data_IF_803259737845
#
_entry.id   IF_803259737845
#
_cell.length_a   1.000
_cell.length_b   1.000
_cell.length_c   1.000
_cell.angle_alpha   90.00
_cell.angle_beta   90.00
_cell.angle_gamma   90.00
#
_symmetry.space_group_name_H-M   'P 1'
#
loop_
_entity.id
_entity.type
_entity.pdbx_description
1 polymer ?
#
# COMPACT_ATOMS: atom_id res chain seq x y z
N UNK A 1 -14.89 -15.04 -12.03
CA UNK A 1 -15.53 -16.37 -11.57
C UNK A 1 -14.67 -16.85 -10.58
N UNK A 2 -15.22 -16.43 -9.15
CA UNK A 2 -14.56 -16.82 -7.79
C UNK A 2 -14.70 -18.31 -7.97
N UNK A 3 -13.35 -18.68 -7.54
CA UNK A 3 -13.44 -20.32 -7.09
C UNK A 3 -13.96 -20.12 -5.59
N UNK A 4 -14.74 -20.57 -5.19
CA UNK A 4 -14.99 -21.32 -3.65
C UNK A 4 -13.85 -22.10 -3.57
N UNK A 5 -13.39 -21.30 -2.60
CA UNK A 5 -11.65 -21.83 -1.71
C UNK A 5 -13.22 -22.92 -1.36
N UNK A 6 -12.32 -24.01 -1.49
CA UNK A 6 -12.65 -25.45 -0.77
C UNK A 6 -11.77 -25.54 0.49
N UNK A 7 -12.27 -25.05 1.70
CA UNK A 7 -11.94 -25.00 3.07
C UNK A 7 -11.92 -26.22 3.88
N UNK A 8 -12.25 -27.04 3.03
CA UNK A 8 -11.90 -28.21 3.54
C UNK A 8 -10.65 -29.19 3.61
N UNK A 9 -9.50 -28.49 3.30
CA UNK A 9 -8.54 -29.17 2.95
C UNK A 9 -7.39 -28.37 4.27
N UNK A 10 -8.10 -27.11 5.20
CA UNK A 10 -7.12 -26.10 5.48
C UNK A 10 -6.61 -27.05 6.95
N UNK A 11 -5.48 -26.57 6.98
CA UNK A 11 -4.82 -27.10 8.25
C UNK A 11 -5.05 -25.98 9.19
N UNK A 12 -5.94 -25.87 10.72
CA UNK A 12 -6.04 -24.97 11.11
C UNK A 12 -5.32 -24.53 11.86
N UNK A 13 -4.08 -25.60 12.67
CA UNK A 13 -3.21 -25.11 13.22
C UNK A 13 -2.06 -24.28 12.24
N UNK A 14 -1.77 -24.56 10.80
CA UNK A 14 -1.05 -23.52 9.99
C UNK A 14 -2.09 -22.29 9.94
N UNK A 15 -3.49 -21.62 9.54
CA UNK A 15 -3.90 -20.79 9.53
C UNK A 15 -3.84 -19.97 11.01
N UNK A 16 -4.99 -20.75 12.24
CA UNK A 16 -4.20 -19.92 13.50
C UNK A 16 -2.50 -19.43 13.81
N UNK A 17 -1.51 -19.91 12.83
CA UNK A 17 -0.17 -19.33 13.58
C UNK A 17 0.21 -18.60 12.28
N UNK A 18 -0.69 -18.51 10.62
CA UNK A 18 -0.18 -17.00 10.18
C UNK A 18 -0.64 -15.75 10.91
N UNK A 19 -2.09 -16.11 11.00
CA UNK A 19 -3.05 -15.05 11.13
C UNK A 19 -2.44 -14.83 13.39
N UNK A 20 -1.58 -15.68 13.84
CA UNK A 20 -0.72 -14.97 14.71
C UNK A 20 0.50 -13.64 14.56
N UNK A 21 1.06 -14.18 13.42
CA UNK A 21 2.26 -13.15 12.80
C UNK A 21 1.27 -12.06 12.60
N UNK A 22 0.33 -12.17 12.12
CA UNK A 22 -0.54 -10.86 11.21
C UNK A 22 -1.22 -10.17 12.16
N UNK A 23 -1.58 -10.57 13.24
CA UNK A 23 -2.06 -10.02 14.83
C UNK A 23 -0.99 -9.54 15.25
N UNK A 24 0.24 -9.78 15.49
CA UNK A 24 1.29 -9.30 16.04
C UNK A 24 1.65 -8.27 15.26
N UNK A 25 2.13 -8.01 14.29
CA UNK A 25 2.40 -7.29 13.04
C UNK A 25 1.51 -5.66 13.33
N UNK A 26 -0.63 -5.88 13.06
CA UNK A 26 -1.65 -4.77 13.62
C UNK A 26 -1.18 -4.28 14.51
N UNK A 27 -0.91 -4.45 15.28
CA UNK A 27 -0.70 -4.35 17.20
C UNK A 27 0.28 -3.69 17.71
N UNK A 28 1.64 -3.04 17.09
CA UNK A 28 2.66 -2.64 16.86
C UNK A 28 3.52 -3.38 18.27
N UNK A 29 2.90 -4.83 17.97
CA UNK A 29 3.93 -5.86 18.08
C UNK A 29 4.27 -6.46 19.57
N UNK A 30 3.08 -6.11 20.98
CA UNK A 30 3.95 -6.71 22.05
C UNK A 30 2.53 -7.41 22.38
N UNK A 31 2.15 -8.63 22.26
CA UNK A 31 0.71 -9.36 23.20
C UNK A 31 1.51 -10.19 24.19
N UNK A 32 0.42 -10.30 24.87
CA UNK A 32 0.68 -11.16 25.82
C UNK A 32 -0.37 -12.90 25.39
N UNK A 33 0.32 -13.70 26.13
CA UNK A 33 -0.25 -15.67 25.50
C UNK A 33 -1.81 -15.22 25.91
N UNK A 34 -2.44 -15.11 26.54
CA UNK A 34 -4.03 -14.36 26.79
C UNK A 34 -4.20 -13.23 25.92
N UNK A 35 -4.12 -12.65 25.37
CA UNK A 35 -4.26 -11.75 24.34
C UNK A 35 -4.49 -12.07 23.11
N UNK A 36 -3.17 -13.05 23.05
CA UNK A 36 -3.14 -13.52 21.58
C UNK A 36 -4.42 -15.29 21.42
N UNK A 37 -4.20 -15.60 22.70
CA UNK A 37 -5.66 -16.54 22.93
C UNK A 37 -7.00 -16.44 22.33
N UNK A 38 -7.42 -15.23 23.02
CA UNK A 38 -8.61 -14.38 23.21
C UNK A 38 -9.03 -13.95 21.93
N UNK A 39 -7.74 -13.01 20.89
CA UNK A 39 -7.96 -12.63 19.61
C UNK A 39 -8.00 -13.95 18.50
N UNK A 40 -7.18 -15.40 18.25
CA UNK A 40 -7.27 -16.13 17.78
C UNK A 40 -8.37 -17.13 17.51
N UNK A 41 -9.48 -16.62 19.16
CA UNK A 41 -10.38 -18.10 19.40
C UNK A 41 -9.71 -19.37 19.58
N UNK A 42 -8.49 -19.80 20.28
CA UNK A 42 -8.00 -20.54 20.38
C UNK A 42 -7.67 -20.52 22.41
N UNK A 43 -7.23 -21.97 22.79
CA UNK A 43 -7.15 -22.09 24.17
C UNK A 43 -5.57 -21.44 24.31
N UNK A 44 -4.91 -21.15 25.39
CA UNK A 44 -3.59 -20.53 25.57
C UNK A 44 -2.82 -21.56 25.75
N UNK A 45 -2.82 -22.82 25.76
CA UNK A 45 -1.71 -23.94 25.55
C UNK A 45 -2.00 -24.08 24.21
N UNK A 46 -2.35 -23.72 23.27
CA UNK A 46 -2.67 -23.92 22.42
C UNK A 46 -1.54 -22.66 21.48
N UNK A 47 -2.02 -21.16 21.97
CA UNK A 47 -0.98 -20.03 21.90
C UNK A 47 0.11 -20.11 21.82
N UNK A 48 0.33 -20.90 23.04
CA UNK A 48 1.91 -21.24 23.80
C UNK A 48 2.52 -22.13 22.54
N UNK A 49 2.39 -22.72 22.01
CA UNK A 49 3.07 -24.02 20.97
C UNK A 49 2.88 -23.14 19.69
N UNK A 50 2.10 -22.43 19.46
CA UNK A 50 2.55 -21.66 18.06
C UNK A 50 3.55 -20.46 18.38
N UNK A 51 3.54 -20.33 19.42
CA UNK A 51 4.60 -18.99 19.98
C UNK A 51 6.04 -19.68 20.25
N UNK A 52 5.78 -20.71 20.65
CA UNK A 52 7.22 -21.79 20.96
C UNK A 52 7.99 -22.17 19.14
N UNK A 53 6.96 -22.76 18.80
CA UNK A 53 7.42 -23.11 16.95
C UNK A 53 7.79 -21.67 16.65
N UNK A 54 7.20 -20.31 16.69
CA UNK A 54 7.44 -19.63 15.90
C UNK A 54 8.77 -18.78 16.33
N UNK A 55 9.03 -19.02 17.47
CA UNK A 55 10.37 -18.49 18.16
C UNK A 55 11.56 -19.44 18.02
N UNK A 56 11.26 -20.65 17.75
CA UNK A 56 12.55 -21.94 17.77
C UNK A 56 12.78 -21.36 15.88
N UNK A 57 11.66 -21.16 15.15
CA UNK A 57 11.87 -20.68 14.02
C UNK A 57 12.51 -19.48 13.22
N UNK A 58 12.68 -18.44 14.70
CA UNK A 58 13.34 -17.01 14.81
C UNK A 58 12.19 -15.85 14.45
N UNK A 59 11.24 -16.25 14.37
CA UNK A 59 10.06 -15.36 13.76
C UNK A 59 9.56 -14.57 14.78
N UNK A 60 9.92 -14.91 16.37
CA UNK A 60 8.75 -14.04 17.58
C UNK A 60 10.23 -14.31 18.34
N UNK A 61 9.91 -13.39 19.13
CA UNK A 61 11.07 -13.41 20.44
C UNK A 61 10.08 -12.94 21.72
N UNK A 62 10.55 -13.13 22.60
CA UNK A 62 9.88 -12.71 24.03
C UNK A 62 10.57 -11.06 24.12
N UNK A 63 9.61 -10.44 24.64
CA UNK A 63 9.65 -8.88 25.12
C UNK A 63 10.25 -8.85 26.38
N UNK A 64 11.44 -7.63 26.69
CA UNK A 64 11.80 -7.90 28.33
C UNK A 64 10.55 -7.28 28.54
N UNK A 65 9.55 -7.15 28.72
CA UNK A 65 8.21 -7.20 29.14
C UNK A 65 7.83 -8.57 29.56
N UNK A 66 7.58 -9.02 31.06
CA UNK A 66 7.36 -10.38 31.30
C UNK A 66 6.24 -10.70 30.53
N UNK A 67 6.26 -11.78 30.02
CA UNK A 67 4.93 -12.90 29.02
C UNK A 67 4.45 -12.09 27.86
N UNK A 68 4.80 -11.17 27.53
CA UNK A 68 4.69 -10.64 25.94
C UNK A 68 5.81 -11.17 24.44
N UNK A 69 4.93 -10.92 23.28
CA UNK A 69 5.78 -11.52 22.45
C UNK A 69 5.84 -10.74 21.11
N UNK A 70 6.53 -10.48 20.47
CA UNK A 70 6.63 -9.46 19.15
C UNK A 70 7.43 -10.30 17.60
N UNK A 71 7.51 -9.56 16.91
CA UNK A 71 8.29 -10.18 16.04
C UNK A 71 9.56 -9.93 15.78
N UNK A 72 9.97 -10.79 14.99
CA UNK A 72 11.67 -10.27 14.93
C UNK A 72 11.57 -9.85 13.03
N UNK A 73 12.99 -9.51 12.66
CA UNK A 73 13.28 -8.77 11.79
C UNK A 73 13.69 -9.77 10.42
N UNK A 74 13.13 -11.22 10.85
CA UNK A 74 13.49 -12.22 10.18
C UNK A 74 12.26 -12.15 9.17
N UNK A 75 10.97 -11.32 9.01
CA UNK A 75 9.78 -11.04 8.39
C UNK A 75 10.54 -9.83 7.27
N UNK A 76 11.32 -9.25 7.61
CA UNK A 76 11.89 -8.37 6.56
C UNK A 76 12.54 -8.94 6.36
N UNK A 77 13.44 -9.56 6.27
CA UNK A 77 14.19 -10.38 5.28
C UNK A 77 14.06 -10.98 4.39
N UNK A 78 12.52 -11.83 4.53
CA UNK A 78 11.58 -12.22 3.26
C UNK A 78 11.14 -11.39 2.53
N UNK A 79 10.37 -10.14 3.02
CA UNK A 79 9.88 -9.05 2.61
C UNK A 79 11.09 -8.43 1.41
N UNK A 80 11.88 -8.35 1.96
CA UNK A 80 13.33 -7.89 1.27
C UNK A 80 13.66 -8.57 -0.05
N UNK A 81 13.67 -9.78 -0.14
CA UNK A 81 13.64 -10.68 -1.10
C UNK A 81 12.38 -11.05 -2.07
N UNK A 82 11.45 -10.35 -1.60
CA UNK A 82 10.37 -10.51 -2.52
C UNK A 82 10.12 -9.08 -2.79
N UNK A 83 11.02 -8.18 -2.38
CA UNK A 83 10.72 -6.70 -3.33
C UNK A 83 11.51 -6.46 -4.14
N UNK A 84 13.09 -7.23 -4.20
CA UNK A 84 13.69 -7.30 -5.12
C UNK A 84 12.85 -8.38 -6.40
N UNK A 85 13.04 -9.06 -6.14
CA UNK A 85 11.93 -9.91 -7.16
C UNK A 85 10.87 -10.24 -7.86
N UNK A 86 9.89 -8.69 -6.90
CA UNK A 86 8.38 -8.74 -7.66
C UNK A 86 8.43 -7.64 -9.16
N UNK A 87 8.02 -8.08 -9.37
CA UNK A 87 7.94 -8.29 -11.34
C UNK A 87 7.89 -6.36 -11.52
N UNK A 88 6.81 -5.73 -10.69
CA UNK A 88 7.36 -4.22 -10.58
C UNK A 88 8.48 -3.78 -10.77
N UNK A 89 9.20 -4.05 -10.03
CA UNK A 89 10.48 -3.78 -9.54
C UNK A 89 11.57 -4.17 -10.79
N UNK A 90 11.57 -5.36 -10.92
CA UNK A 90 12.26 -5.70 -12.09
C UNK A 90 11.75 -5.06 -13.30
N UNK A 91 10.47 -4.66 -13.85
CA UNK A 91 10.40 -3.62 -14.63
C UNK A 91 10.32 -2.45 -14.74
N UNK A 92 10.27 -1.62 -13.46
CA UNK A 92 10.09 -0.56 -13.26
C UNK A 92 11.00 0.51 -12.36
N UNK A 93 12.03 -0.13 -11.77
CA UNK A 93 13.27 0.09 -11.16
C UNK A 93 13.91 1.39 -11.70
N UNK A 94 14.28 0.88 -12.96
CA UNK A 94 15.36 1.94 -13.75
C UNK A 94 14.44 3.20 -13.83
N UNK A 95 13.30 2.91 -14.84
CA UNK A 95 12.19 3.93 -15.00
C UNK A 95 12.08 5.11 -13.95
N UNK A 96 11.54 4.41 -12.73
CA UNK A 96 11.87 5.11 -11.50
C UNK A 96 12.99 6.11 -11.40
N UNK A 97 13.98 5.62 -11.32
CA UNK A 97 15.00 6.42 -11.21
C UNK A 97 15.72 7.68 -12.17
N UNK A 98 15.11 7.21 -13.27
CA UNK A 98 15.21 8.11 -14.42
C UNK A 98 13.84 9.47 -14.42
N UNK A 99 12.93 8.87 -13.94
CA UNK A 99 12.16 9.69 -13.89
C UNK A 99 12.33 10.79 -12.83
N UNK A 100 12.59 10.03 -11.52
CA UNK A 100 13.35 10.90 -10.48
C UNK A 100 14.55 12.00 -10.55
N UNK A 101 15.09 11.32 -11.05
CA UNK A 101 16.64 12.55 -12.01
C UNK A 101 15.98 13.43 -12.81
N UNK A 102 15.23 12.92 -14.23
CA UNK A 102 14.56 14.03 -14.81
C UNK A 102 13.54 14.62 -14.67
N UNK A 103 12.68 15.13 -13.41
CA UNK A 103 11.52 15.51 -13.11
C UNK A 103 12.30 16.40 -11.84
N UNK A 104 13.18 15.74 -10.82
CA UNK A 104 14.17 16.42 -9.97
C UNK A 104 12.86 16.43 -8.85
N UNK A 105 11.86 15.40 -8.55
CA UNK A 105 10.98 14.89 -8.00
C UNK A 105 11.15 13.25 -7.45
N UNK A 106 10.62 13.02 -5.84
CA UNK A 106 10.39 12.02 -5.38
C UNK A 106 9.42 10.67 -6.28
N UNK A 107 9.86 9.61 -6.44
CA UNK A 107 9.54 8.95 -6.94
C UNK A 107 8.95 7.39 -6.19
N UNK A 108 8.06 6.95 -6.18
CA UNK A 108 7.67 5.52 -5.74
C UNK A 108 6.70 4.85 -6.45
N UNK A 109 7.95 3.51 -6.75
CA UNK A 109 6.99 2.29 -7.09
C UNK A 109 6.27 1.36 -5.77
N UNK A 110 4.90 1.48 -5.98
CA UNK A 110 4.10 1.03 -5.07
C UNK A 110 3.07 -0.30 -6.01
N UNK A 111 3.02 -1.48 -5.00
CA UNK A 111 2.33 -2.70 -5.01
C UNK A 111 0.86 -2.35 -4.68
N UNK A 112 -0.15 -2.80 -5.64
CA UNK A 112 -1.39 -3.15 -5.10
C UNK A 112 -1.91 -5.14 -4.18
N UNK A 113 -2.51 -4.70 -2.97
CA UNK A 113 -2.82 -5.93 -2.82
C UNK A 113 -4.20 -5.68 -1.84
N UNK A 114 -5.19 -6.42 -2.60
CA UNK A 114 -6.20 -5.83 -2.30
C UNK A 114 -6.72 -4.71 -1.77
N UNK A 115 -7.77 -4.27 -0.93
CA UNK A 115 -7.46 -2.50 -0.77
C UNK A 115 -5.93 -1.75 0.59
N UNK A 116 -5.04 -2.64 -0.64
CA UNK A 116 -3.44 -1.75 0.34
C UNK A 116 -2.91 -1.17 -0.84
N UNK A 117 -1.91 -0.48 -0.46
CA UNK A 117 -1.01 -0.25 -1.31
C UNK A 117 0.47 -0.01 -0.47
N UNK A 118 1.69 -0.64 -1.03
CA UNK A 118 3.27 -0.94 -0.04
C UNK A 118 3.68 -0.36 -1.27
N UNK A 119 4.66 -0.42 -0.52
CA UNK A 119 6.00 0.74 -1.04
C UNK A 119 6.82 -0.31 -1.45
N UNK A 120 6.99 -0.42 -2.52
CA UNK A 120 8.44 -1.43 -2.92
C UNK A 120 9.71 -0.62 -2.86
N UNK A 121 9.74 0.40 -3.90
CA UNK A 121 10.81 1.46 -3.71
C UNK A 121 10.64 3.07 -3.87
N UNK A 122 11.32 3.48 -3.30
CA UNK A 122 11.37 5.29 -3.31
C UNK A 122 12.88 5.68 -3.67
N UNK A 123 12.44 7.05 -4.37
CA UNK A 123 13.90 7.89 -4.56
C UNK A 123 13.49 9.03 -4.31
N UNK A 124 14.50 9.55 -3.55
CA UNK A 124 13.85 10.72 -3.08
C UNK A 124 15.25 12.31 -3.43
N UNK A 125 14.50 12.50 -4.25
CA UNK A 125 15.59 13.41 -5.22
C UNK A 125 15.40 15.11 -4.54
N UNK A 126 14.22 15.53 -4.08
CA UNK A 126 14.09 16.43 -3.16
C UNK A 126 14.15 16.62 -1.73
N UNK A 127 15.05 17.09 -1.22
CA UNK A 127 15.05 17.20 0.35
C UNK A 127 14.56 17.67 1.24
N UNK A 128 13.43 19.10 0.36
CA UNK A 128 11.98 20.09 0.97
C UNK A 128 10.97 19.15 1.51
N UNK A 129 10.77 18.41 0.68
CA UNK A 129 9.40 17.29 1.05
C UNK A 129 9.20 16.42 2.70
N UNK A 130 9.67 16.97 3.55
CA UNK A 130 9.83 16.08 5.05
C UNK A 130 8.62 15.64 4.68
N UNK A 131 8.39 14.37 3.76
CA UNK A 131 7.12 13.05 4.28
C UNK A 131 7.38 12.48 5.69
N UNK A 132 7.07 12.66 6.75
CA UNK A 132 6.78 11.34 7.33
C UNK A 132 5.80 10.70 7.55
N UNK A 133 5.76 9.49 6.90
CA UNK A 133 5.25 8.29 6.85
C UNK A 133 4.27 7.93 8.18
N UNK A 134 4.42 8.26 9.44
CA UNK A 134 3.80 8.00 10.59
C UNK A 134 2.84 8.18 10.87
N UNK A 135 2.15 9.58 10.05
CA UNK A 135 0.70 9.73 10.10
C UNK A 135 0.02 9.19 8.47
N UNK A 136 0.65 8.33 7.75
CA UNK A 136 -0.10 7.89 6.59
C UNK A 136 -0.47 6.50 6.56
N UNK A 137 -1.96 6.11 6.75
CA UNK A 137 -2.38 5.39 7.02
C UNK A 137 -3.25 4.82 5.81
N UNK A 138 -2.55 4.05 4.82
CA UNK A 138 -2.94 3.36 3.57
C UNK A 138 -4.53 3.65 3.47
N UNK A 139 -4.95 2.32 4.15
CA UNK A 139 -6.24 1.84 4.62
C UNK A 139 -7.57 2.66 4.68
N UNK A 140 -7.16 4.16 5.29
CA UNK A 140 -7.96 5.07 5.84
C UNK A 140 -8.17 6.63 4.83
N UNK A 141 -7.15 6.46 4.58
CA UNK A 141 -6.53 7.56 3.20
C UNK A 141 -6.19 7.57 1.75
N UNK A 142 -7.02 6.64 1.51
CA UNK A 142 -7.02 6.46 -0.24
C UNK A 142 -8.07 7.29 -1.08
N UNK A 143 -8.93 7.65 -0.27
CA UNK A 143 -9.94 8.25 -1.30
C UNK A 143 -9.29 9.91 -1.41
N UNK A 144 -8.00 10.32 -0.62
CA UNK A 144 -7.26 11.15 -0.67
C UNK A 144 -6.00 11.72 -1.10
N UNK A 145 -5.28 9.87 -1.88
CA UNK A 145 -3.78 10.51 -2.16
C UNK A 145 -4.32 9.85 -3.38
N UNK A 146 -2.81 9.91 -4.20
CA UNK A 146 -3.31 9.60 -5.71
C UNK A 146 -3.33 8.12 -5.71
N UNK A 147 -1.95 7.36 -5.01
CA UNK A 147 -1.83 6.14 -5.46
C UNK A 147 -3.26 5.52 -5.09
N UNK A 148 -3.96 6.04 -4.19
CA UNK A 148 -5.10 5.39 -3.18
C UNK A 148 -6.00 5.08 -3.65
N UNK A 149 -6.91 6.58 -4.74
CA UNK A 149 -7.38 7.48 -5.54
C UNK A 149 -7.25 6.16 -7.05
N UNK A 150 -6.10 5.77 -7.24
CA UNK A 150 -5.78 5.09 -8.61
C UNK A 150 -6.10 3.77 -8.16
N UNK A 151 -5.86 2.94 -6.70
CA UNK A 151 -6.41 1.74 -6.74
C UNK A 151 -7.92 1.82 -6.81
N UNK A 152 -9.09 2.46 -6.10
CA UNK A 152 -10.06 2.67 -6.21
C UNK A 152 -10.78 2.61 -7.53
N UNK A 153 -10.01 3.38 -8.42
CA UNK A 153 -10.70 3.58 -9.33
C UNK A 153 -10.63 1.85 -10.54
N UNK A 154 -9.56 0.97 -10.16
CA UNK A 154 -9.49 -0.04 -10.66
C UNK A 154 -10.32 -1.29 -9.80
N UNK A 155 -11.21 -0.74 -8.85
CA UNK A 155 -12.07 -1.54 -7.97
C UNK A 155 -13.39 -2.02 -9.37
N UNK A 156 -13.69 -3.03 -9.15
CA UNK A 156 -15.42 -3.63 -9.46
C UNK A 156 -16.33 -2.56 -8.87
N UNK A 157 -17.31 -2.43 -9.30
CA UNK A 157 -18.29 -1.48 -8.27
C UNK A 157 -18.65 -2.13 -6.98
N UNK A 158 -19.00 -3.08 -7.16
CA UNK A 158 -19.36 -3.66 -5.50
C UNK A 158 -18.66 -3.79 -4.80
N UNK A 159 -17.19 -3.80 -5.14
CA UNK A 159 -16.14 -3.62 -4.06
C UNK A 159 -16.02 -2.26 -3.42
N UNK A 160 -16.13 -1.38 -4.37
CA UNK A 160 -16.25 0.06 -4.74
C UNK A 160 -16.60 0.46 -3.23
N UNK A 161 -17.92 -0.02 -3.17
CA UNK A 161 -19.35 0.35 -3.14
C UNK A 161 -19.03 -0.05 -1.30
N UNK A 162 -18.72 -1.46 -1.14
CA UNK A 162 -18.04 -1.93 -0.14
C UNK A 162 -17.30 -0.80 0.56
N UNK A 163 -15.93 -0.74 0.05
CA UNK A 163 -15.40 0.24 0.64
C UNK A 163 -16.11 1.34 1.49
N UNK A 164 -16.75 2.12 0.64
CA UNK A 164 -17.26 3.37 0.43
C UNK A 164 -18.66 3.18 1.56
N UNK A 165 -19.33 2.28 1.68
CA UNK A 165 -19.92 1.77 2.68
C UNK A 165 -19.55 1.93 4.19
N UNK A 166 -18.36 1.76 4.40
CA UNK A 166 -16.99 1.73 5.77
C UNK A 166 -16.50 3.02 5.87
N UNK A 167 -16.44 3.81 4.69
CA UNK A 167 -15.65 5.02 4.78
C UNK A 167 -16.21 6.16 5.63
N UNK A 168 -15.48 6.99 6.48
CA UNK A 168 -15.26 8.19 6.95
C UNK A 168 -14.66 9.08 6.31
N UNK A 169 -15.10 9.94 5.47
CA UNK A 169 -14.19 11.24 5.48
C UNK A 169 -14.07 12.24 6.07
N UNK A 170 -12.67 12.29 6.59
CA UNK A 170 -11.80 13.39 7.11
C UNK A 170 -11.27 14.57 6.49
N UNK A 171 -11.79 15.38 6.86
CA UNK A 171 -11.37 16.78 6.20
C UNK A 171 -9.80 17.14 6.51
N UNK A 172 -8.68 16.95 5.82
CA UNK A 172 -7.22 17.26 6.13
C UNK A 172 -6.69 18.75 5.86
N UNK A 173 -7.20 19.41 4.46
CA UNK A 173 -6.91 20.66 4.22
C UNK A 173 -8.66 21.20 3.24
N UNK A 174 -8.25 22.30 2.63
CA UNK A 174 -9.52 23.04 2.17
C UNK A 174 -9.68 21.97 1.20
N UNK A 175 -8.62 20.95 0.21
CA UNK A 175 -8.76 20.29 -1.14
C UNK A 175 -9.21 18.86 -0.88
N UNK A 176 -9.37 18.57 0.37
CA UNK A 176 -9.69 17.16 0.38
C UNK A 176 -11.32 16.80 0.00
N UNK A 177 -11.29 15.56 -0.33
CA UNK A 177 -12.53 15.40 -1.24
C UNK A 177 -13.40 14.81 0.26
N UNK A 178 -14.90 15.40 0.50
CA UNK A 178 -15.43 14.74 1.71
C UNK A 178 -16.52 14.43 1.80
N UNK A 179 -17.25 13.70 0.21
CA UNK A 179 -18.31 13.39 0.15
C UNK A 179 -17.79 12.14 -1.40
N UNK A 180 -18.58 11.20 -0.82
CA UNK A 180 -18.66 9.81 -2.00
C UNK A 180 -19.47 10.54 -3.27
N UNK A 181 -20.06 11.22 -3.45
CA UNK A 181 -20.47 12.06 -4.93
C UNK A 181 -19.12 12.65 -6.12
N UNK A 182 -18.54 13.71 -5.00
CA UNK A 182 -17.05 14.09 -5.31
C UNK A 182 -16.07 12.85 -5.49
N UNK A 183 -16.03 12.03 -4.43
CA UNK A 183 -14.79 10.65 -5.18
C UNK A 183 -15.48 10.07 -6.03
N UNK A 184 -16.29 9.71 -6.36
CA UNK A 184 -16.75 8.68 -8.09
C UNK A 184 -16.68 9.34 -9.01
N UNK A 185 -16.87 10.84 -8.99
CA UNK A 185 -16.70 11.69 -9.95
C UNK A 185 -15.00 11.60 -10.10
N UNK A 186 -14.50 12.05 -9.12
CA UNK A 186 -12.52 12.29 -9.63
C UNK A 186 -12.65 10.50 -9.65
N UNK A 187 -13.02 9.43 -9.08
CA UNK A 187 -12.88 7.69 -9.74
C UNK A 187 -12.87 8.08 -11.36
N UNK A 188 -14.07 8.47 -12.16
CA UNK A 188 -14.63 8.23 -13.49
C UNK A 188 -13.21 9.26 -14.41
N UNK A 189 -13.23 10.51 -13.68
CA UNK A 189 -12.01 11.20 -14.73
C UNK A 189 -10.61 10.25 -14.25
N UNK A 190 -10.17 9.79 -12.95
CA UNK A 190 -9.02 9.21 -13.36
C UNK A 190 -9.31 7.51 -14.18
N UNK A 191 -10.16 7.01 -14.64
CA UNK A 191 -10.56 6.37 -15.38
C UNK A 191 -10.20 6.53 -17.12
N UNK A 192 -10.98 7.90 -17.25
CA UNK A 192 -10.79 8.75 -18.17
C UNK A 192 -9.47 8.89 -18.57
N UNK A 193 -8.53 10.02 -17.73
CA UNK A 193 -7.42 10.35 -18.01
C UNK A 193 -6.24 9.31 -18.01
N UNK A 194 -6.77 8.07 -17.32
CA UNK A 194 -5.82 6.59 -16.82
C UNK A 194 -4.73 7.64 -15.94
N UNK A 195 -4.63 8.23 -15.06
CA UNK A 195 -3.73 8.86 -13.71
C UNK A 195 -4.65 9.86 -12.63
N UNK A 196 -4.02 9.54 -11.79
CA UNK A 196 -4.83 10.01 -10.64
C UNK A 196 -3.46 10.81 -10.38
N UNK A 197 -4.41 12.71 -9.78
CA UNK A 197 -3.38 13.59 -8.79
C UNK A 197 -3.98 13.74 -6.98
N UNK A 198 -3.27 13.89 -6.01
CA UNK A 198 -3.48 14.08 -5.15
C UNK A 198 -2.61 15.63 -5.32
N UNK A 199 -3.52 16.77 -4.92
CA UNK A 199 -3.38 18.07 -5.07
C UNK A 199 -4.00 18.71 -3.74
N UNK A 200 -2.88 18.23 -2.72
CA UNK A 200 -3.01 19.13 -1.83
C UNK A 200 -3.43 18.55 -0.37
N UNK A 201 -4.51 17.47 -0.93
CA UNK A 201 -5.99 16.98 -0.08
C UNK A 201 -5.89 16.27 0.64
N UNK A 202 -4.54 16.25 1.28
CA UNK A 202 -4.14 15.19 2.20
C UNK A 202 -3.00 15.75 3.50
N UNK A 203 -1.55 16.37 2.40
CA UNK A 203 -0.88 17.21 2.75
C UNK A 203 -0.72 18.39 1.88
N UNK A 204 -0.62 19.63 2.81
CA UNK A 204 -0.66 20.90 1.92
C UNK A 204 0.54 21.31 1.29
N UNK A 205 1.11 22.26 0.33
CA UNK A 205 1.90 21.84 -0.15
C UNK A 205 2.38 21.11 -1.35
N UNK A 206 2.12 19.93 -0.95
CA UNK A 206 2.44 18.62 -1.74
C UNK A 206 1.63 18.49 -3.09
N UNK A 207 2.11 17.66 -4.47
CA UNK A 207 1.23 17.67 -5.40
C UNK A 207 2.19 16.14 -5.97
N UNK A 208 0.96 15.09 -5.66
CA UNK A 208 1.34 13.43 -6.22
C UNK A 208 0.15 13.33 -7.26
N UNK A 209 1.17 12.55 -8.31
CA UNK A 209 0.45 12.46 -9.61
C UNK A 209 1.19 10.80 -9.82
N UNK A 210 0.32 9.74 -10.21
CA UNK A 210 0.27 8.12 -9.68
C UNK A 210 -0.65 7.52 -11.02
N UNK A 211 0.64 6.72 -11.95
CA UNK A 211 0.19 6.18 -13.06
C UNK A 211 0.10 4.79 -12.99
N UNK A 212 -0.80 4.10 -13.39
CA UNK A 212 -1.07 2.78 -13.55
C UNK A 212 0.54 2.12 -13.83
N UNK A 213 0.81 0.83 -12.74
CA UNK A 213 1.71 0.06 -13.66
C UNK A 213 1.80 -1.20 -13.98
N UNK A 214 1.24 -1.91 -14.87
CA UNK A 214 0.69 -2.98 -15.54
C UNK A 214 2.15 -4.19 -15.27
N UNK A 215 1.54 -5.43 -15.37
CA UNK A 215 1.97 -7.09 -15.70
C UNK A 215 1.05 -7.63 -16.11
N UNK A 216 1.54 -8.19 -17.55
CA UNK A 216 1.10 -9.17 -18.14
C UNK A 216 -0.91 -7.57 -18.38
N UNK A 217 -0.69 -6.76 -19.40
CA UNK A 217 -1.71 -5.90 -19.11
C UNK A 217 -2.45 -5.43 -18.09
N UNK A 218 -2.45 -6.08 -16.71
CA UNK A 218 -3.09 -6.06 -15.31
C UNK A 218 -2.31 -5.14 -14.81
N UNK A 219 -3.57 -3.77 -14.32
CA UNK A 219 -2.70 -2.66 -13.29
C UNK A 219 -2.43 -3.65 -12.10
N UNK A 220 -1.49 -3.40 -11.76
CA UNK A 220 -0.72 -4.11 -10.12
C UNK A 220 -0.23 -3.58 -9.36
N UNK A 221 -0.02 -2.18 -9.82
CA UNK A 221 0.72 -0.81 -8.69
C UNK A 221 0.28 0.57 -9.53
N UNK A 222 1.25 1.28 -8.86
CA UNK A 222 1.48 2.67 -9.08
C UNK A 222 2.64 2.96 -9.30
N UNK A 223 3.27 3.51 -10.18
CA UNK A 223 4.38 4.79 -10.18
C UNK A 223 3.39 5.94 -9.51
N UNK A 224 4.31 6.73 -8.87
CA UNK A 224 4.01 7.77 -8.45
C UNK A 224 5.11 8.89 -7.76
N UNK A 225 5.01 10.38 -8.58
CA UNK A 225 5.66 11.43 -8.35
C UNK A 225 5.47 12.46 -7.84
N UNK A 226 6.12 12.87 -6.62
CA UNK A 226 5.60 13.65 -5.73
C UNK A 226 6.73 15.11 -5.93
N UNK A 227 6.37 15.96 -5.79
CA UNK A 227 7.00 17.69 -5.82
C UNK A 227 6.57 18.22 -4.80
N UNK A 228 6.90 19.77 -4.78
CA UNK A 228 5.73 20.38 -4.61
C UNK A 228 4.98 21.41 -5.52
N UNK A 229 3.56 21.66 -4.64
CA UNK A 229 2.82 22.05 -5.46
C UNK A 229 3.07 23.27 -6.75
N UNK A 230 3.92 24.29 -6.16
CA UNK A 230 4.41 25.27 -6.58
C UNK A 230 5.01 24.77 -8.00
N UNK A 231 5.21 23.33 -8.53
CA UNK A 231 5.76 22.44 -9.82
C UNK A 231 4.46 22.36 -10.09
N UNK A 232 2.83 22.54 -9.84
CA UNK A 232 1.89 22.09 -10.36
C UNK A 232 1.95 22.08 -12.22
N UNK A 233 1.73 22.99 -12.48
CA UNK A 233 1.89 23.52 -14.19
C UNK A 233 2.91 22.72 -14.95
N UNK A 234 4.00 22.50 -14.64
CA UNK A 234 4.92 21.89 -14.94
C UNK A 234 4.69 20.43 -15.10
N UNK A 235 4.42 19.72 -14.05
CA UNK A 235 4.36 18.26 -13.87
C UNK A 235 3.20 17.95 -14.93
N UNK A 236 2.11 18.50 -14.93
CA UNK A 236 0.36 18.42 -15.39
C UNK A 236 0.36 19.15 -16.73
N UNK A 237 1.66 19.44 -17.38
CA UNK A 237 1.80 19.70 -18.35
C UNK A 237 1.52 18.35 -19.90
N UNK A 238 1.04 18.92 -20.54
CA UNK A 238 0.56 17.52 -21.72
C UNK A 238 2.17 16.64 -22.11
N UNK A 239 3.12 17.52 -22.18
CA UNK A 239 4.16 17.44 -22.54
C UNK A 239 5.07 16.54 -21.43
N UNK A 240 4.90 16.92 -20.50
CA UNK A 240 5.61 16.18 -19.31
C UNK A 240 4.42 14.68 -18.68
N UNK A 241 3.51 15.11 -19.09
CA UNK A 241 2.03 13.72 -18.56
C UNK A 241 2.22 12.33 -19.95
N UNK A 242 2.61 12.84 -20.72
CA UNK A 242 2.62 12.28 -22.38
C UNK A 242 4.13 11.46 -22.10
N UNK A 243 5.27 11.89 -21.98
CA UNK A 243 6.53 11.48 -21.74
C UNK A 243 6.55 10.54 -21.25
N UNK A 244 5.68 10.92 -19.59
CA UNK A 244 5.61 9.65 -18.44
C UNK A 244 5.37 8.08 -18.86
N UNK A 245 3.71 8.86 -19.59
CA UNK A 245 2.73 7.59 -20.16
C UNK A 245 3.86 6.99 -20.76
N UNK A 246 4.45 7.84 -21.81
CA UNK A 246 5.39 6.90 -23.16
C UNK A 246 6.90 5.90 -22.07
N UNK A 247 6.59 5.98 -20.92
CA UNK A 247 8.01 5.59 -20.37
C UNK A 247 7.83 4.63 -19.37
N UNK A 248 6.38 4.95 -18.96
CA UNK A 248 5.82 3.50 -18.82
C UNK A 248 4.60 2.67 -19.15
N UNK A 249 4.50 2.65 -20.59
CA UNK A 249 3.87 1.76 -21.52
C UNK A 249 4.85 0.78 -21.12
N UNK A 250 3.86 -0.77 -21.12
CA UNK A 250 4.51 -1.89 -21.90
C UNK A 250 5.02 -1.79 -22.97
N UNK A 251 6.21 -2.47 -23.12
CA UNK A 251 6.48 -2.87 -24.47
C UNK A 251 5.48 -3.99 -24.93
N UNK A 252 5.18 -3.81 -26.30
CA UNK A 252 4.31 -4.50 -27.26
C UNK A 252 4.65 -6.11 -27.00
N UNK A 253 4.29 -6.82 -26.65
CA UNK A 253 4.80 -8.58 -26.48
C UNK A 253 4.81 -9.17 -27.88
#
# INVERSE_FOLDING_TARGET
>A
MSEANDYSYNIASVEKTIRLIELLAETNGELSVLQIAKRLDTHASSAVRFLITLQNLGYVDKCEQIGKYRLTDRLLKIASNLIVSHPLTVRYLDVMHTLAYNLNATTHIMAFYGLSTITLHKDLQTQNISYNNAFFDPKRQHYCSAPGKLLLSTLPEEQLSEYLSGLKFIKYTSTTITSEKELRENLELIRHVGYSVHNEEWLSGCLTVSFPLRVYGEIRGAMSIMCSIERKDEILSPETLSEIKRMLAEPDV
#
